data_IF_335833066392
#
_entry.id   IF_335833066392
#
_cell.length_a   1.000
_cell.length_b   1.000
_cell.length_c   1.000
_cell.angle_alpha   90.00
_cell.angle_beta   90.00
_cell.angle_gamma   90.00
#
_symmetry.space_group_name_H-M   'P 1'
#
loop_
_entity.id
_entity.type
_entity.pdbx_description
1 polymer ?
#
# COMPACT_ATOMS: atom_id res chain seq x y z
N UNK A 1 1.82 -30.82 8.90
CA UNK A 1 0.82 -30.92 8.60
C UNK A 1 1.19 -29.52 7.01
N UNK A 2 1.28 -29.70 5.93
CA UNK A 2 1.26 -28.60 4.84
C UNK A 2 1.54 -27.14 4.79
N UNK A 3 2.05 -26.34 5.14
CA UNK A 3 2.25 -24.59 4.95
C UNK A 3 1.35 -24.01 3.78
N UNK A 4 0.79 -25.05 2.64
CA UNK A 4 0.30 -24.86 0.99
C UNK A 4 -1.42 -25.12 1.81
N UNK A 5 -1.51 -26.19 2.60
CA UNK A 5 -3.29 -25.99 3.38
C UNK A 5 -3.74 -25.13 3.89
N UNK A 6 -2.80 -24.50 4.74
CA UNK A 6 -3.06 -23.28 5.70
C UNK A 6 -3.45 -22.34 4.49
N UNK A 7 -2.85 -22.01 3.71
CA UNK A 7 -2.42 -20.94 2.86
C UNK A 7 -3.75 -20.90 2.30
N UNK A 8 -4.25 -21.93 1.44
CA UNK A 8 -5.36 -22.72 0.51
C UNK A 8 -6.95 -22.12 1.75
N UNK A 9 -6.87 -22.55 2.73
CA UNK A 9 -7.81 -21.89 3.96
C UNK A 9 -7.93 -20.77 4.09
N UNK A 10 -6.86 -20.10 3.94
CA UNK A 10 -6.77 -18.21 4.53
C UNK A 10 -7.46 -17.69 3.01
N UNK A 11 -7.08 -17.95 2.11
CA UNK A 11 -7.09 -17.82 0.64
C UNK A 11 -8.43 -18.05 0.35
N UNK A 12 -9.08 -18.95 0.76
CA UNK A 12 -10.61 -19.31 0.66
C UNK A 12 -11.39 -18.41 1.79
N UNK A 13 -11.03 -18.06 2.83
CA UNK A 13 -11.57 -17.45 3.89
C UNK A 13 -11.35 -15.68 3.31
N UNK A 14 -10.58 -15.04 2.60
CA UNK A 14 -10.50 -13.42 1.81
C UNK A 14 -11.45 -13.72 1.04
N UNK A 15 -12.12 -14.47 0.17
CA UNK A 15 -13.04 -14.18 -0.63
C UNK A 15 -14.18 -13.78 -0.02
N UNK A 16 -14.44 -13.57 1.62
CA UNK A 16 -15.68 -13.17 2.22
C UNK A 16 -15.25 -11.89 2.36
N UNK A 17 -16.67 -11.08 2.04
CA UNK A 17 -17.05 -10.04 2.46
C UNK A 17 -16.96 -9.98 3.85
N UNK A 18 -15.65 -9.90 4.70
CA UNK A 18 -15.33 -9.32 6.27
C UNK A 18 -16.66 -8.15 6.37
N UNK A 19 -17.01 -8.27 8.04
CA UNK A 19 -17.76 -6.93 8.18
C UNK A 19 -16.78 -5.75 8.53
N UNK A 20 -17.38 -4.40 8.41
CA UNK A 20 -16.35 -3.55 8.91
C UNK A 20 -15.78 -3.60 10.19
N UNK A 21 -16.27 -4.60 11.16
CA UNK A 21 -15.78 -4.85 12.45
C UNK A 21 -14.70 -5.78 12.40
N UNK A 22 -14.63 -7.00 11.49
CA UNK A 22 -13.58 -8.20 11.07
C UNK A 22 -12.77 -7.00 10.73
N UNK A 23 -12.60 -6.16 9.64
CA UNK A 23 -11.58 -5.38 9.08
C UNK A 23 -10.48 -4.72 10.27
N UNK A 24 -12.07 -3.81 11.30
CA UNK A 24 -11.39 -3.45 12.10
C UNK A 24 -10.40 -4.05 12.86
N UNK A 25 -10.73 -5.04 13.33
CA UNK A 25 -10.04 -6.46 14.45
C UNK A 25 -9.15 -6.97 13.78
N UNK A 26 -8.62 -6.74 12.58
CA UNK A 26 -7.63 -7.31 12.18
C UNK A 26 -6.23 -7.75 12.25
N UNK A 27 -6.02 -6.22 13.11
CA UNK A 27 -4.84 -5.47 13.41
C UNK A 27 -5.11 -5.08 15.04
N UNK A 28 -3.88 -5.76 15.80
CA UNK A 28 -4.04 -4.67 17.20
C UNK A 28 -4.19 -3.47 16.75
N UNK A 29 -4.26 -2.30 17.57
CA UNK A 29 -3.77 -0.93 17.78
C UNK A 29 -2.51 -0.55 17.39
N UNK A 30 -1.54 -1.20 18.23
CA UNK A 30 -0.01 -0.88 18.31
C UNK A 30 0.64 -1.38 16.66
N UNK A 31 -0.50 -2.51 15.79
CA UNK A 31 -0.38 -2.90 14.44
C UNK A 31 -0.41 -1.86 13.81
N UNK A 32 -1.67 -1.41 14.37
CA UNK A 32 -1.99 0.28 13.33
C UNK A 32 -0.97 1.22 12.66
N UNK A 33 -0.56 1.25 14.01
CA UNK A 33 0.05 2.09 14.34
C UNK A 33 1.70 2.71 14.14
N UNK A 34 2.26 0.99 13.67
CA UNK A 34 3.06 0.76 13.19
C UNK A 34 3.26 0.31 11.59
N UNK A 35 1.95 -0.01 11.39
CA UNK A 35 1.37 -0.34 9.76
C UNK A 35 1.19 1.57 9.22
N UNK A 36 0.64 2.91 10.28
CA UNK A 36 0.60 3.45 9.81
C UNK A 36 1.69 4.33 9.42
N UNK A 37 3.37 4.81 10.32
CA UNK A 37 4.45 4.95 10.31
C UNK A 37 5.28 3.92 9.14
N UNK A 38 4.90 2.64 8.83
CA UNK A 38 5.23 1.82 7.90
C UNK A 38 4.99 2.76 6.13
N UNK A 39 3.65 3.10 6.25
CA UNK A 39 2.78 3.70 5.65
C UNK A 39 3.83 5.40 4.89
N UNK A 40 4.52 5.90 6.19
CA UNK A 40 5.28 7.08 5.45
C UNK A 40 6.64 7.03 4.88
N UNK A 41 6.95 5.72 5.08
CA UNK A 41 8.33 5.47 4.54
C UNK A 41 9.08 5.20 5.34
N UNK A 42 9.06 5.28 6.67
CA UNK A 42 10.37 5.53 8.22
C UNK A 42 10.92 3.42 8.32
N UNK A 43 11.75 3.38 8.31
CA UNK A 43 12.47 2.10 8.65
C UNK A 43 12.08 2.02 9.84
N UNK A 44 12.49 0.41 10.34
CA UNK A 44 12.56 -0.31 11.75
C UNK A 44 13.01 0.82 12.92
N UNK A 45 14.43 1.04 12.38
CA UNK A 45 15.06 1.76 13.60
C UNK A 45 14.64 3.30 13.80
N UNK A 46 13.81 3.98 12.64
CA UNK A 46 13.14 5.24 12.85
C UNK A 46 11.35 5.05 13.64
N UNK A 47 10.96 4.03 13.16
CA UNK A 47 9.65 3.75 13.81
C UNK A 47 9.73 3.24 15.34
N UNK A 48 10.69 2.41 15.66
CA UNK A 48 11.27 2.21 17.26
C UNK A 48 11.64 3.43 18.25
N UNK A 49 12.13 4.30 16.97
CA UNK A 49 12.54 5.71 17.60
C UNK A 49 10.86 6.42 18.20
N UNK A 50 10.62 6.52 17.40
CA UNK A 50 8.84 6.87 17.47
C UNK A 50 7.82 6.47 18.52
N UNK A 51 7.98 5.23 18.73
CA UNK A 51 6.88 4.51 19.61
C UNK A 51 7.47 3.88 20.79
N UNK A 52 8.90 3.82 20.84
CA UNK A 52 9.75 4.11 21.99
C UNK A 52 9.80 2.64 22.43
N UNK A 53 9.88 1.56 21.14
CA UNK A 53 9.98 0.21 21.25
C UNK A 53 11.28 -0.43 20.62
N UNK A 54 11.83 -1.27 20.90
CA UNK A 54 12.98 -1.34 20.34
C UNK A 54 12.89 -2.04 18.54
N UNK A 55 13.55 -1.92 17.54
CA UNK A 55 13.77 -2.41 16.74
C UNK A 55 12.83 -3.76 16.29
N UNK A 56 13.69 -4.64 16.90
CA UNK A 56 13.26 -5.96 17.13
C UNK A 56 11.78 -6.35 16.88
N UNK A 57 10.65 -5.68 17.98
CA UNK A 57 9.80 -5.32 18.14
C UNK A 57 9.03 -5.18 16.95
N UNK A 58 9.15 -3.84 16.06
CA UNK A 58 8.67 -3.27 15.06
C UNK A 58 9.12 -4.67 14.24
N UNK A 59 9.79 -5.11 14.11
CA UNK A 59 10.17 -6.71 13.40
C UNK A 59 9.17 -7.52 13.26
N UNK A 60 8.90 -7.83 14.77
CA UNK A 60 8.18 -8.19 15.04
C UNK A 60 6.27 -8.07 14.93
N UNK A 61 6.43 -7.16 14.80
CA UNK A 61 4.97 -6.80 14.37
C UNK A 61 4.68 -6.38 13.15
N UNK A 62 5.83 -6.25 12.11
CA UNK A 62 5.72 -6.74 11.15
C UNK A 62 5.47 -7.78 10.15
N UNK A 63 6.25 -8.56 10.60
CA UNK A 63 6.38 -9.99 10.14
C UNK A 63 5.82 -11.13 10.71
N UNK A 64 6.33 -11.02 12.24
CA UNK A 64 5.65 -11.74 13.41
C UNK A 64 7.03 -12.97 13.54
N UNK A 65 7.73 -13.61 14.37
CA UNK A 65 8.74 -14.69 14.74
C UNK A 65 8.61 -15.98 14.14
N UNK A 66 7.38 -16.28 14.05
CA UNK A 66 6.61 -17.29 13.27
C UNK A 66 6.01 -17.26 12.05
N UNK A 67 5.61 -15.97 11.78
CA UNK A 67 4.82 -15.87 10.65
C UNK A 67 3.48 -15.86 10.53
N UNK A 68 2.66 -16.04 11.97
CA UNK A 68 1.38 -15.89 11.97
C UNK A 68 0.38 -14.71 12.63
N UNK A 69 0.89 -13.79 13.70
CA UNK A 69 0.38 -12.95 14.20
C UNK A 69 0.99 -11.22 13.71
N UNK A 70 1.93 -11.39 13.08
CA UNK A 70 2.26 -9.84 12.01
C UNK A 70 1.42 -9.53 11.42
N UNK A 71 1.68 -8.26 10.72
CA UNK A 71 0.71 -7.54 9.81
C UNK A 71 1.01 -8.19 8.77
N UNK A 72 1.90 -8.52 7.89
CA UNK A 72 2.66 -9.28 6.97
C UNK A 72 1.87 -10.52 6.49
N UNK A 73 1.39 -11.58 7.38
CA UNK A 73 0.53 -12.94 7.58
C UNK A 73 -0.81 -12.09 7.46
N UNK A 74 -1.36 -11.18 8.25
CA UNK A 74 -2.47 -10.68 8.40
C UNK A 74 -3.50 -10.25 7.24
N UNK A 75 -2.11 -9.28 6.47
CA UNK A 75 -2.68 -9.13 5.37
C UNK A 75 -2.78 -9.99 4.22
N UNK A 76 -2.01 -10.09 4.14
CA UNK A 76 -1.53 -11.62 3.60
C UNK A 76 -0.40 -10.74 2.40
N UNK A 77 1.14 -10.11 2.73
CA UNK A 77 1.38 -9.13 2.21
C UNK A 77 2.81 -10.11 2.53
N UNK A 78 3.51 -9.69 1.55
CA UNK A 78 5.02 -9.91 1.06
C UNK A 78 5.68 -9.06 1.37
N UNK A 79 5.76 -7.61 1.39
CA UNK A 79 6.51 -6.46 1.83
C UNK A 79 5.63 -5.48 1.97
N UNK A 80 6.22 -4.55 2.77
CA UNK A 80 5.90 -3.09 3.41
C UNK A 80 5.05 -2.38 2.57
N UNK A 81 5.00 -2.30 0.82
CA UNK A 81 4.42 -1.46 0.04
C UNK A 81 3.06 -2.34 -0.21
N UNK A 82 3.28 -3.87 -0.09
CA UNK A 82 2.07 -4.82 -0.38
C UNK A 82 1.02 -4.60 0.57
N UNK A 83 1.76 -4.72 2.24
CA UNK A 83 0.82 -4.69 3.60
C UNK A 83 0.08 -3.42 3.64
N UNK A 84 1.08 -1.88 2.98
CA UNK A 84 -0.17 -0.77 3.13
C UNK A 84 -0.61 -0.40 2.13
N UNK A 85 -0.88 -1.02 0.95
CA UNK A 85 -1.34 -1.47 -0.01
C UNK A 85 -2.83 -2.14 -0.06
N UNK A 86 -2.46 -3.03 1.19
CA UNK A 86 -3.70 -3.66 0.76
C UNK A 86 -4.62 -3.48 2.46
N UNK A 87 -3.81 -2.68 3.38
CA UNK A 87 -4.72 -2.27 4.36
C UNK A 87 -5.55 -0.92 4.00
N UNK A 88 -4.67 -0.30 2.84
CA UNK A 88 -5.46 1.02 2.15
C UNK A 88 -6.72 0.59 1.29
N UNK A 89 -6.33 -0.59 0.72
CA UNK A 89 -7.66 -1.30 -0.22
C UNK A 89 -8.79 -2.16 0.71
N UNK A 90 -8.35 -2.08 1.98
CA UNK A 90 -9.27 -2.54 3.03
C UNK A 90 -10.24 -2.01 3.59
N UNK A 91 -9.47 -0.13 3.82
CA UNK A 91 -10.35 0.63 4.21
C UNK A 91 -9.28 0.78 5.82
N UNK A 92 -8.81 -0.16 6.32
CA UNK A 92 -7.73 -0.24 7.84
C UNK A 92 -7.10 1.29 7.78
N UNK A 93 -6.13 1.53 6.30
CA UNK A 93 -5.65 2.59 6.35
C UNK A 93 -6.05 3.58 5.53
N UNK A 94 -6.26 5.00 6.01
CA UNK A 94 -6.68 6.30 4.85
C UNK A 94 -5.46 6.99 4.82
N UNK A 95 -5.15 7.21 3.45
CA UNK A 95 -4.11 7.70 3.09
C UNK A 95 -3.83 9.13 3.45
N UNK A 96 -5.10 9.79 3.71
CA UNK A 96 -5.67 11.50 4.16
C UNK A 96 -4.58 11.29 5.71
N UNK A 97 -4.43 9.98 6.21
CA UNK A 97 -3.66 10.51 7.61
C UNK A 97 -2.85 10.75 7.94
N UNK A 98 -1.86 10.25 6.88
CA UNK A 98 -0.34 10.42 6.57
C UNK A 98 -0.02 11.40 5.49
N UNK A 99 -1.13 11.48 4.53
CA UNK A 99 -0.50 12.39 3.50
C UNK A 99 -1.02 13.91 2.96
N UNK A 100 0.27 14.62 2.76
CA UNK A 100 -0.02 16.06 2.67
C UNK A 100 -0.94 16.37 1.28
N UNK A 101 -1.85 17.84 1.36
CA UNK A 101 -2.31 18.34 -0.15
C UNK A 101 -0.90 18.31 -1.00
N UNK A 102 0.07 19.01 -0.20
CA UNK A 102 0.89 19.14 -1.19
C UNK A 102 1.60 17.98 -1.93
N UNK A 103 2.02 17.04 -1.38
CA UNK A 103 1.97 15.88 -1.92
C UNK A 103 1.34 14.97 -3.14
N UNK A 104 -0.09 15.42 -2.71
CA UNK A 104 -1.37 14.82 -3.37
C UNK A 104 -1.32 15.84 -4.98
N UNK A 105 -0.75 17.28 -4.49
CA UNK A 105 -0.34 17.69 -5.49
C UNK A 105 1.21 17.53 -6.40
N UNK A 106 1.46 17.28 -6.09
CA UNK A 106 3.14 16.41 -6.81
C UNK A 106 2.81 15.46 -7.79
N UNK A 107 1.96 14.44 -7.22
CA UNK A 107 1.25 13.25 -7.74
C UNK A 107 0.46 13.76 -9.00
N UNK A 108 -0.02 14.82 -8.67
CA UNK A 108 -0.93 15.48 -10.19
C UNK A 108 0.04 15.80 -10.91
N UNK A 109 1.13 16.62 -10.68
CA UNK A 109 2.51 17.02 -12.04
C UNK A 109 3.22 15.84 -12.48
N UNK A 110 3.07 14.53 -11.76
CA UNK A 110 3.64 13.30 -12.72
C UNK A 110 3.23 13.06 -13.91
N UNK A 111 4.04 12.47 -14.85
CA UNK A 111 4.12 11.97 -15.96
C UNK A 111 3.02 10.94 -16.47
N UNK A 112 1.86 11.01 -17.08
CA UNK A 112 1.01 9.65 -17.62
C UNK A 112 1.81 8.04 -17.46
N UNK A 113 2.67 7.85 -17.95
CA UNK A 113 3.94 7.20 -17.86
C UNK A 113 3.98 6.85 -16.26
N UNK A 114 4.89 7.79 -15.76
CA UNK A 114 4.70 7.72 -14.13
C UNK A 114 4.32 7.09 -13.32
N UNK A 115 2.89 7.69 -13.40
CA UNK A 115 1.42 7.41 -12.71
C UNK A 115 1.33 5.71 -13.56
N UNK A 116 1.29 5.50 -14.05
CA UNK A 116 1.02 4.24 -15.19
C UNK A 116 2.00 3.20 -14.13
N UNK A 117 3.02 3.43 -14.51
CA UNK A 117 4.21 2.41 -13.65
C UNK A 117 4.09 2.54 -12.19
N UNK A 118 3.57 3.75 -11.36
CA UNK A 118 3.30 3.95 -9.91
C UNK A 118 1.56 2.78 -9.70
N UNK A 119 1.07 2.77 -10.82
CA UNK A 119 -0.14 1.91 -10.60
C UNK A 119 -0.51 0.46 -10.74
N UNK A 120 1.00 0.17 -11.29
CA UNK A 120 1.44 -1.20 -11.51
C UNK A 120 2.03 -1.88 -10.00
N UNK A 121 2.39 -0.86 -9.18
CA UNK A 121 3.45 -1.20 -8.34
C UNK A 121 2.73 -1.37 -7.28
N UNK A 122 1.59 -0.37 -7.12
CA UNK A 122 0.73 -0.20 -6.09
C UNK A 122 -0.69 -1.78 -6.23
N UNK A 123 -0.50 -2.02 -6.99
CA UNK A 123 -1.95 -2.61 -7.61
C UNK A 123 -1.82 -4.21 -6.09
N UNK A 124 -2.76 -4.22 -5.34
CA UNK A 124 -3.31 -5.21 -3.95
C UNK A 124 -3.40 -6.86 -4.70
N UNK A 125 -4.45 -6.66 -6.05
CA UNK A 125 -4.53 -7.80 -6.73
C UNK A 125 -3.51 -8.62 -7.50
N UNK A 126 -2.44 -8.15 -7.74
CA UNK A 126 -1.88 -8.67 -8.56
C UNK A 126 -1.16 -10.41 -7.77
N UNK A 127 -0.74 -11.47 -8.14
CA UNK A 127 -0.84 -12.52 -7.56
C UNK A 127 0.11 -12.71 -6.79
N UNK A 128 0.59 -13.21 -5.56
CA UNK A 128 1.44 -13.54 -4.52
C UNK A 128 3.12 -13.37 -4.53
N UNK A 129 3.51 -13.23 -6.36
CA UNK A 129 4.95 -12.96 -6.90
C UNK A 129 4.74 -10.95 -7.00
N UNK A 130 5.93 -10.82 -6.47
CA UNK A 130 6.51 -9.51 -5.97
C UNK A 130 6.44 -8.82 -7.39
N UNK A 131 5.46 -7.94 -7.87
CA UNK A 131 6.29 -7.38 -9.33
C UNK A 131 7.43 -6.92 -9.32
N UNK A 132 7.90 -7.41 -10.22
CA UNK A 132 9.28 -6.94 -10.00
C UNK A 132 9.62 -5.69 -11.55
N UNK A 133 10.77 -5.14 -11.38
CA UNK A 133 10.71 -4.04 -12.19
C UNK A 133 11.07 -4.12 -13.67
N UNK A 134 11.23 -5.61 -13.64
CA UNK A 134 11.20 -6.16 -14.67
C UNK A 134 9.64 -6.29 -15.77
N UNK A 135 9.19 -7.25 -14.82
CA UNK A 135 7.42 -7.13 -14.93
C UNK A 135 6.91 -5.99 -15.73
N UNK A 136 7.06 -4.72 -14.14
CA UNK A 136 6.70 -3.29 -14.48
C UNK A 136 7.17 -3.05 -16.36
N UNK A 137 7.99 -3.16 -16.66
CA UNK A 137 8.72 -2.99 -17.93
C UNK A 137 7.98 -3.72 -19.02
N UNK A 138 7.85 -4.53 -18.90
CA UNK A 138 7.26 -5.92 -19.63
C UNK A 138 5.77 -5.40 -19.76
N UNK A 139 4.88 -4.57 -18.70
CA UNK A 139 3.39 -4.42 -18.87
C UNK A 139 3.55 -2.96 -19.76
N UNK A 140 4.59 -1.73 -18.92
CA UNK A 140 4.28 -1.13 -19.98
C UNK A 140 5.09 -0.62 -21.89
N UNK A 141 5.97 -1.83 -21.69
CA UNK A 141 6.47 -1.86 -23.29
C UNK A 141 7.98 -1.32 -22.67
N UNK A 142 8.62 -1.03 -21.25
CA UNK A 142 10.17 -0.17 -21.52
C UNK A 142 11.05 -1.28 -20.78
N UNK A 143 12.14 -0.81 -20.53
CA UNK A 143 13.33 -2.14 -20.19
C UNK A 143 13.86 -1.47 -18.75
N UNK A 144 13.98 -2.59 -17.89
CA UNK A 144 14.24 -2.74 -16.53
C UNK A 144 14.92 -1.52 -15.88
N UNK A 145 15.89 -0.85 -17.07
CA UNK A 145 16.50 0.39 -16.52
C UNK A 145 16.26 1.47 -16.62
N UNK A 146 15.13 1.67 -18.06
CA UNK A 146 14.24 2.87 -17.93
C UNK A 146 12.92 3.34 -17.14
N UNK A 147 12.64 1.82 -17.00
CA UNK A 147 11.70 2.20 -15.25
C UNK A 147 12.57 2.02 -14.34
N UNK A 148 13.41 1.90 -14.04
CA UNK A 148 14.38 2.26 -12.55
C UNK A 148 14.58 4.08 -12.87
N UNK A 149 14.84 4.25 -14.04
CA UNK A 149 15.25 6.12 -14.11
C UNK A 149 14.07 6.96 -13.78
N UNK A 150 12.82 6.04 -14.55
CA UNK A 150 11.64 6.42 -14.37
C UNK A 150 11.47 6.89 -12.56
N UNK A 151 11.02 5.75 -11.72
CA UNK A 151 11.38 5.61 -10.25
C UNK A 151 12.29 6.33 -10.08
N UNK A 152 12.94 6.76 -10.18
CA UNK A 152 14.28 8.07 -9.30
C UNK A 152 13.90 9.15 -9.89
N UNK A 153 13.05 9.71 -11.29
CA UNK A 153 12.43 10.97 -11.92
C UNK A 153 11.17 10.86 -10.37
N UNK A 154 10.43 9.96 -10.48
CA UNK A 154 9.08 9.89 -9.46
C UNK A 154 9.37 10.39 -8.11
N UNK A 155 10.56 9.73 -7.34
CA UNK A 155 10.78 9.95 -6.31
C UNK A 155 11.40 11.61 -5.81
N UNK A 156 12.22 12.08 -7.34
CA UNK A 156 12.74 13.04 -6.74
C UNK A 156 11.20 14.62 -7.30
N UNK A 157 10.36 13.87 -7.66
CA UNK A 157 9.63 15.18 -7.98
C UNK A 157 8.61 14.96 -6.82
N UNK A 158 8.06 13.70 -6.14
CA UNK A 158 7.68 13.39 -4.46
C UNK A 158 8.52 13.88 -4.21
N UNK A 159 9.79 14.23 -3.66
CA UNK A 159 10.45 14.92 -2.64
C UNK A 159 10.58 13.67 -1.58
N UNK A 160 10.66 12.45 -1.86
CA UNK A 160 10.67 11.21 -0.75
C UNK A 160 11.94 11.27 -0.47
N UNK A 161 13.00 11.60 -0.88
CA UNK A 161 13.83 11.07 0.25
C UNK A 161 14.34 11.61 1.40
N UNK A 162 14.76 10.62 2.69
CA UNK A 162 14.41 10.81 3.71
C UNK A 162 15.99 12.02 4.08
N UNK A 163 16.49 12.30 5.24
CA UNK A 163 17.33 13.01 5.69
C UNK A 163 18.75 12.24 5.31
N UNK A 164 18.77 11.47 5.16
CA UNK A 164 20.01 10.31 4.62
C UNK A 164 19.97 10.52 3.07
N UNK A 165 18.82 10.81 2.48
CA UNK A 165 19.01 10.87 0.89
C UNK A 165 18.41 9.23 -0.11
N UNK A 166 17.54 8.66 1.37
CA UNK A 166 17.23 7.08 0.74
C UNK A 166 16.23 7.10 0.41
N UNK A 167 15.37 7.02 -0.61
CA UNK A 167 14.43 6.82 -1.86
C UNK A 167 13.39 5.65 -0.98
N UNK A 168 12.12 6.31 -0.57
CA UNK A 168 11.27 5.03 0.27
C UNK A 168 9.97 5.12 -0.70
N UNK A 169 10.37 4.22 -1.50
CA UNK A 169 9.27 3.47 -2.70
C UNK A 169 7.86 3.15 -1.58
N UNK A 170 7.80 2.92 -0.59
CA UNK A 170 6.07 2.73 0.09
C UNK A 170 5.87 3.94 0.31
N UNK A 171 6.25 5.33 0.33
CA UNK A 171 5.82 6.81 0.71
C UNK A 171 5.08 7.07 -0.61
N UNK A 172 6.07 6.83 -1.85
CA UNK A 172 5.34 6.52 -3.50
C UNK A 172 4.39 6.20 -3.48
N UNK A 173 4.41 5.35 -3.43
CA UNK A 173 2.66 4.25 -3.26
C UNK A 173 1.35 5.14 -2.61
N UNK A 174 1.80 5.12 -1.45
CA UNK A 174 0.89 6.09 -0.70
C UNK A 174 0.66 6.92 -1.20
N UNK A 175 1.13 8.27 -1.34
CA UNK A 175 0.83 9.47 -2.22
C UNK A 175 0.11 9.15 -3.01
N UNK A 176 0.32 8.08 -4.01
CA UNK A 176 -0.34 7.91 -5.38
C UNK A 176 -1.81 7.17 -5.18
N UNK A 177 -1.96 6.44 -4.47
CA UNK A 177 -3.01 5.78 -3.96
C UNK A 177 -4.16 6.96 -3.04
N UNK A 178 -3.37 7.87 -2.07
CA UNK A 178 -4.14 8.94 -1.51
C UNK A 178 -4.64 10.08 -3.12
N UNK A 179 -4.19 10.35 -3.64
CA UNK A 179 -4.17 11.08 -5.28
C UNK A 179 -5.72 10.37 -5.91
N UNK A 180 -5.04 8.82 -5.80
CA UNK A 180 -6.50 8.54 -7.01
C UNK A 180 -7.56 7.83 -6.06
N UNK A 181 -7.96 8.05 -4.95
CA UNK A 181 -8.67 8.42 -4.33
C UNK A 181 -9.79 9.54 -4.23
N UNK A 182 -8.95 11.00 -3.89
CA UNK A 182 -9.19 12.03 -4.37
C UNK A 182 -10.06 12.08 -5.72
N UNK A 183 -9.44 11.43 -6.55
CA UNK A 183 -10.03 11.51 -7.85
C UNK A 183 -11.52 11.08 -7.99
N UNK A 184 -11.67 9.78 -7.16
CA UNK A 184 -12.94 9.17 -7.15
C UNK A 184 -13.83 9.47 -5.87
N UNK A 185 -13.60 10.80 -5.37
CA UNK A 185 -14.39 11.39 -4.22
C UNK A 185 -16.06 11.91 -4.81
N UNK A 186 -16.85 11.69 -4.09
CA UNK A 186 -18.46 11.48 -4.78
C UNK A 186 -18.86 12.82 -5.31
N UNK A 187 -18.74 13.65 -5.75
CA UNK A 187 -19.42 14.98 -6.79
C UNK A 187 -19.85 14.00 -8.26
N UNK A 188 -20.01 12.97 -8.26
CA UNK A 188 -19.81 11.96 -9.60
C UNK A 188 -21.27 11.05 -9.58
N UNK A 189 -21.06 10.80 -8.40
CA UNK A 189 -21.76 9.46 -8.49
C UNK A 189 -23.31 9.99 -8.01
N UNK A 190 -24.20 10.76 -8.02
CA UNK A 190 -25.29 11.54 -7.99
C UNK A 190 -26.30 11.36 -9.58
N UNK A 191 -25.77 11.12 -10.38
CA UNK A 191 -26.32 11.29 -11.76
C UNK A 191 -25.96 9.97 -12.48
N UNK A 192 -26.77 8.71 -12.07
CA UNK A 192 -27.26 7.78 -12.60
C UNK A 192 -27.92 6.53 -12.07
N UNK A 193 -29.20 6.99 -11.05
CA UNK A 193 -30.30 6.14 -10.49
C UNK A 193 -31.17 6.42 -12.03
N UNK A 194 -31.17 5.41 -13.24
CA UNK A 194 -32.38 4.95 -13.92
C UNK A 194 -33.31 4.88 -12.86
N UNK A 195 -34.69 6.33 -12.55
CA UNK A 195 -35.76 6.30 -12.63
C UNK A 195 -36.01 5.09 -13.00
N UNK A 196 -36.68 3.75 -12.51
CA UNK A 196 -37.89 2.72 -13.03
C UNK A 196 -39.08 3.30 -12.60
N UNK A 197 -39.53 4.54 -13.63
CA UNK A 197 -41.18 4.56 -13.76
C UNK A 197 -42.02 3.23 -13.48
N UNK A 198 -42.43 2.75 -12.15
CA UNK A 198 -43.97 2.60 -12.29
C UNK A 198 -44.92 2.87 -13.33
N UNK A 199 -45.61 2.49 -14.06
CA UNK A 199 -46.36 2.48 -15.15
C UNK A 199 -47.61 1.20 -14.92
#
# INVERSE_FOLDING_TARGET
MSHLVERFYYRRRMQKRYSEEEINSLLTDLQKEVLKLTATGLSNSEISDRLGIEDHVVEYHLSGKDGRYGIFPRLNAFSRREAVAKAIALGILNPEDFVTDKEIERCKNLQTLDKEILSWLSNPSLPSQRITIVEVGEKVGLSKFTVKHHLQSIYDDLKIKDDRGVLKSTRAIVIYLAYRQSLISPSQERLQEPSKTVG
#
